data_IF_724993485405
#
_entry.id   IF_724993485405
#
_cell.length_a   1.000
_cell.length_b   1.000
_cell.length_c   1.000
_cell.angle_alpha   90.00
_cell.angle_beta   90.00
_cell.angle_gamma   90.00
#
_symmetry.space_group_name_H-M   'P 1'
#
loop_
_entity.id
_entity.type
_entity.pdbx_description
1 polymer ?
#
# COMPACT_ATOMS: atom_id res chain seq x y z
N UNK A 1 -12.68 -1.71 12.24
CA UNK A 1 -11.53 -1.37 12.09
C UNK A 1 -11.64 -0.05 13.10
N UNK A 2 -10.88 0.19 13.76
CA UNK A 2 -10.40 1.58 14.30
C UNK A 2 -9.55 2.35 13.68
N UNK A 3 -9.90 3.04 12.63
CA UNK A 3 -9.22 3.92 11.45
C UNK A 3 -8.99 5.35 12.70
N UNK A 4 -7.77 6.12 12.50
CA UNK A 4 -7.81 7.37 13.07
C UNK A 4 -8.10 8.13 12.21
N UNK A 5 -9.03 9.25 12.20
CA UNK A 5 -9.08 10.02 10.80
C UNK A 5 -8.26 10.64 10.63
N UNK A 6 -8.24 11.38 9.50
CA UNK A 6 -7.03 12.14 8.66
C UNK A 6 -6.24 13.28 9.19
N UNK A 7 -7.31 13.91 9.84
CA UNK A 7 -7.46 15.42 10.54
C UNK A 7 -7.26 14.66 12.77
N UNK A 8 -7.24 13.70 12.79
CA UNK A 8 -6.96 13.35 14.36
C UNK A 8 -6.20 14.61 15.29
N UNK A 9 -5.39 14.95 14.33
CA UNK A 9 -4.26 15.83 15.33
C UNK A 9 -5.05 17.27 15.60
N UNK A 10 -6.48 17.43 15.03
CA UNK A 10 -6.68 19.04 14.49
C UNK A 10 -8.63 19.08 14.76
N UNK A 11 -8.72 17.81 14.90
CA UNK A 11 -10.22 17.68 14.99
C UNK A 11 -10.95 17.28 16.10
N UNK A 12 -12.06 17.84 16.71
CA UNK A 12 -12.22 17.60 18.37
C UNK A 12 -11.59 17.25 18.86
N UNK A 13 -11.87 17.47 20.20
CA UNK A 13 -11.01 17.71 21.73
C UNK A 13 -9.52 17.78 21.25
N UNK A 14 -8.94 18.78 21.54
CA UNK A 14 -7.23 19.24 21.85
C UNK A 14 -6.56 19.06 23.23
N UNK A 15 -6.97 17.89 23.28
CA UNK A 15 -6.79 17.36 25.05
C UNK A 15 -5.31 16.82 24.89
N UNK A 16 -4.42 16.54 25.02
CA UNK A 16 -3.29 15.90 25.35
C UNK A 16 -3.31 14.32 25.58
N UNK A 17 -4.06 14.39 26.95
CA UNK A 17 -4.38 12.87 27.49
C UNK A 17 -5.53 11.95 26.42
N UNK A 18 -6.41 13.00 26.22
CA UNK A 18 -7.58 12.18 25.23
C UNK A 18 -6.72 11.60 23.80
N UNK A 19 -6.06 12.81 22.95
CA UNK A 19 -5.26 12.43 21.87
C UNK A 19 -4.18 11.07 22.19
N UNK A 20 -3.86 11.25 23.21
CA UNK A 20 -2.77 10.27 23.37
C UNK A 20 -3.69 8.65 23.54
N UNK A 21 -4.53 8.95 24.23
CA UNK A 21 -5.01 7.21 24.23
C UNK A 21 -5.89 6.91 22.98
N UNK A 22 -6.05 7.72 22.13
CA UNK A 22 -6.86 7.70 20.89
C UNK A 22 -5.75 6.91 19.86
N UNK A 23 -4.37 8.10 19.67
CA UNK A 23 -3.53 7.40 19.24
C UNK A 23 -3.08 5.66 19.81
N UNK A 24 -2.86 5.73 21.14
CA UNK A 24 -2.54 4.39 21.68
C UNK A 24 -3.22 3.08 21.12
N UNK A 25 -4.92 3.57 21.16
CA UNK A 25 -5.53 2.28 20.34
C UNK A 25 -5.16 1.97 19.18
N UNK A 26 -5.21 3.07 18.09
CA UNK A 26 -4.76 2.99 16.77
C UNK A 26 -3.82 2.58 16.90
N UNK A 27 -2.27 2.27 17.13
CA UNK A 27 -1.34 2.01 17.19
C UNK A 27 -1.13 0.72 17.96
N UNK A 28 -1.86 0.53 18.81
CA UNK A 28 -2.04 -1.06 19.04
C UNK A 28 -2.99 -2.21 18.18
N UNK A 29 -3.81 -1.54 17.95
CA UNK A 29 -4.56 -2.17 16.53
C UNK A 29 -3.67 -2.48 15.34
N UNK A 30 -3.08 -1.85 14.94
CA UNK A 30 -1.75 -2.12 13.34
C UNK A 30 -1.18 -2.57 14.41
N UNK A 31 -0.30 -2.82 15.20
CA UNK A 31 0.44 -4.18 15.73
C UNK A 31 -0.07 -5.50 15.73
N UNK A 32 -1.11 -5.70 16.25
CA UNK A 32 -2.31 -6.93 16.07
C UNK A 32 -2.10 -7.14 14.51
N UNK A 33 -2.21 -6.34 13.86
CA UNK A 33 -2.49 -6.60 12.32
C UNK A 33 -1.40 -7.03 11.59
N UNK A 34 -0.14 -6.19 12.05
CA UNK A 34 1.16 -6.82 11.86
C UNK A 34 1.57 -8.15 12.55
N UNK A 35 0.97 -8.49 13.51
CA UNK A 35 1.38 -9.56 14.06
C UNK A 35 0.57 -11.11 13.04
N UNK A 36 -0.59 -10.35 12.96
CA UNK A 36 -1.36 -11.44 12.22
C UNK A 36 -1.01 -11.30 10.82
N UNK A 37 0.21 -11.12 10.07
CA UNK A 37 0.71 -10.79 9.20
C UNK A 37 -0.31 -9.56 7.81
N UNK A 38 -1.35 -9.01 8.49
CA UNK A 38 -1.99 -8.14 7.63
C UNK A 38 -1.26 -6.90 7.68
N UNK A 39 -0.97 -6.57 6.19
CA UNK A 39 -0.45 -5.02 6.51
C UNK A 39 -1.50 -3.58 5.58
N UNK A 40 -2.73 -4.43 4.75
CA UNK A 40 -3.35 -3.58 4.27
C UNK A 40 -4.67 -3.42 4.24
N UNK A 41 -5.65 -2.50 5.01
CA UNK A 41 -4.73 -1.25 4.63
C UNK A 41 -4.21 -0.89 5.43
N UNK A 42 -3.54 -1.06 7.08
CA UNK A 42 -3.49 -0.81 7.93
C UNK A 42 -2.12 0.44 7.76
N UNK A 43 -1.06 -0.65 6.96
CA UNK A 43 0.20 0.21 6.64
C UNK A 43 0.34 1.40 5.94
N UNK A 44 -0.11 1.54 4.58
CA UNK A 44 -0.60 2.93 4.07
C UNK A 44 -1.07 3.74 4.76
N UNK A 45 -2.64 3.47 5.62
CA UNK A 45 -3.11 4.63 6.60
C UNK A 45 -1.91 5.32 7.73
N UNK A 46 -1.34 4.15 7.90
CA UNK A 46 -0.06 4.41 9.01
C UNK A 46 0.98 5.40 8.42
N UNK A 47 1.39 5.00 7.09
CA UNK A 47 2.08 6.04 6.21
C UNK A 47 1.69 7.50 5.95
N UNK A 48 0.56 7.66 5.64
CA UNK A 48 -0.14 8.60 5.63
C UNK A 48 -0.26 9.56 7.10
N UNK A 49 -0.72 9.14 8.17
CA UNK A 49 -0.60 9.78 9.21
C UNK A 49 0.38 10.44 9.95
N UNK A 50 2.05 8.96 9.27
CA UNK A 50 3.60 9.73 9.86
C UNK A 50 4.06 10.62 8.76
N UNK A 51 3.83 11.04 7.53
CA UNK A 51 3.89 11.85 6.54
C UNK A 51 3.36 13.12 7.09
N UNK A 52 1.78 13.09 7.15
CA UNK A 52 1.23 14.37 7.52
C UNK A 52 1.94 15.16 9.16
N UNK A 53 1.92 14.21 10.35
CA UNK A 53 2.83 14.32 11.19
C UNK A 53 3.92 14.97 10.89
N UNK A 54 5.09 14.64 10.31
CA UNK A 54 6.30 14.56 9.92
C UNK A 54 6.18 16.46 9.02
N UNK A 55 5.25 16.77 8.11
CA UNK A 55 5.18 17.71 7.69
C UNK A 55 4.51 18.59 8.88
N UNK A 56 3.41 18.74 9.55
CA UNK A 56 3.20 20.16 10.62
C UNK A 56 4.10 20.09 11.43
N UNK A 57 5.29 18.99 11.81
CA UNK A 57 6.84 19.22 12.80
C UNK A 57 7.59 20.19 12.28
N UNK A 58 7.95 20.08 10.88
CA UNK A 58 9.28 20.03 10.05
C UNK A 58 8.75 21.68 9.65
N UNK A 59 7.51 22.15 9.20
CA UNK A 59 7.16 22.93 8.62
C UNK A 59 6.58 24.05 9.20
N UNK A 60 5.81 23.43 10.61
CA UNK A 60 4.83 24.47 11.07
C UNK A 60 3.10 24.52 10.37
N UNK A 61 3.38 24.24 9.20
CA UNK A 61 2.55 24.55 8.35
C UNK A 61 2.16 23.10 7.25
N UNK A 62 0.80 23.28 6.51
CA UNK A 62 0.81 22.49 5.82
C UNK A 62 0.44 22.78 4.33
N UNK A 63 1.18 21.69 3.25
CA UNK A 63 1.49 21.96 2.41
C UNK A 63 0.57 20.97 1.26
N UNK A 64 -0.38 21.05 0.30
CA UNK A 64 -1.19 20.63 -0.42
C UNK A 64 -0.36 19.24 -1.08
N UNK A 65 0.66 19.68 -1.56
CA UNK A 65 1.48 18.69 -2.81
C UNK A 65 2.38 18.04 -1.99
N UNK A 66 2.76 17.68 -1.05
CA UNK A 66 2.97 16.90 -0.36
C UNK A 66 2.01 15.58 0.66
N UNK A 67 0.79 15.82 0.23
CA UNK A 67 -0.67 15.14 0.89
C UNK A 67 -0.19 13.90 -0.22
N UNK A 68 -0.55 12.46 0.19
CA UNK A 68 -1.19 11.26 -0.59
C UNK A 68 -2.03 11.53 -1.27
N UNK A 69 -2.69 11.25 -2.48
CA UNK A 69 -3.71 11.42 -3.59
C UNK A 69 -4.84 11.36 -2.64
N UNK A 70 -4.71 10.26 -1.93
CA UNK A 70 -6.33 9.99 -0.60
C UNK A 70 -6.71 11.06 -0.15
N UNK A 71 -6.15 12.27 -0.03
CA UNK A 71 -6.77 13.41 0.57
C UNK A 71 -7.98 14.19 -0.47
N UNK A 72 -8.71 14.43 -0.53
CA UNK A 72 -9.60 15.53 -0.88
C UNK A 72 -9.23 16.71 -0.80
N UNK A 73 -8.84 17.86 -2.32
CA UNK A 73 -8.95 19.38 -1.82
C UNK A 73 -9.76 19.64 -0.73
N UNK A 74 -10.86 19.34 -0.70
CA UNK A 74 -11.75 19.72 0.33
C UNK A 74 -11.17 19.83 1.68
N UNK A 75 -11.55 18.35 1.90
CA UNK A 75 -10.50 17.98 3.39
C UNK A 75 -9.19 18.84 3.52
N UNK A 76 -8.09 19.07 2.66
CA UNK A 76 -6.93 19.85 2.75
C UNK A 76 -7.15 21.04 3.28
N UNK A 77 -7.99 21.78 2.41
CA UNK A 77 -8.60 23.51 2.54
C UNK A 77 -9.45 23.49 4.22
N UNK A 78 -10.45 22.42 4.48
CA UNK A 78 -10.99 22.22 6.12
C UNK A 78 -9.65 22.15 6.76
N UNK A 79 -8.27 21.43 6.76
CA UNK A 79 -7.88 21.29 7.72
C UNK A 79 -6.57 22.85 8.01
N UNK A 80 -6.38 22.79 6.57
CA UNK A 80 -5.38 24.05 6.72
C UNK A 80 -6.12 25.23 7.28
N UNK A 81 -7.54 25.32 7.47
CA UNK A 81 -8.23 26.69 8.07
C UNK A 81 -8.15 26.70 9.52
N UNK A 82 -8.76 25.23 9.61
CA UNK A 82 -8.40 24.65 11.40
C UNK A 82 -7.73 24.90 11.69
N UNK A 83 -6.04 24.72 11.04
CA UNK A 83 -4.80 24.96 11.76
C UNK A 83 -4.48 26.42 11.63
N UNK A 84 -4.88 27.16 10.88
CA UNK A 84 -4.55 28.11 11.06
C UNK A 84 -4.91 28.91 12.15
N UNK A 85 -6.27 28.73 12.60
CA UNK A 85 -6.84 28.88 13.76
C UNK A 85 -6.24 28.48 14.90
N UNK A 86 -5.53 27.64 14.83
CA UNK A 86 -4.90 27.17 16.24
C UNK A 86 -3.42 27.66 16.22
N UNK A 87 -3.22 27.61 15.49
CA UNK A 87 -1.79 28.56 15.41
C UNK A 87 -1.67 30.28 15.96
N UNK A 88 -2.54 30.94 15.90
CA UNK A 88 -2.95 31.77 16.67
C UNK A 88 -3.40 31.84 18.17
N UNK A 89 -3.43 30.90 18.38
CA UNK A 89 -3.90 30.38 20.38
C UNK A 89 -2.44 29.71 20.83
N UNK A 90 -1.96 30.35 21.21
CA UNK A 90 -0.58 30.00 22.39
C UNK A 90 -0.65 28.63 23.00
N UNK A 91 -1.10 28.69 23.56
CA UNK A 91 -2.12 27.48 24.59
C UNK A 91 -2.47 26.05 24.14
N UNK A 92 -3.32 26.35 23.18
CA UNK A 92 -4.11 25.30 21.97
C UNK A 92 -2.23 24.70 21.06
N UNK A 93 -1.76 25.57 20.63
CA UNK A 93 -0.25 25.06 19.49
C UNK A 93 0.48 24.94 20.69
N UNK A 94 0.90 24.82 22.10
CA UNK A 94 1.42 24.29 22.78
C UNK A 94 1.15 22.52 22.90
N UNK A 95 -0.04 22.42 23.42
CA UNK A 95 -0.99 21.07 23.13
C UNK A 95 -0.82 20.15 22.30
N UNK A 96 -0.61 20.60 20.77
CA UNK A 96 -0.18 20.49 19.46
C UNK A 96 0.87 19.74 19.73
N UNK A 97 2.23 20.65 19.93
CA UNK A 97 3.30 20.58 19.65
C UNK A 97 3.42 19.22 20.94
N UNK A 98 3.37 19.01 22.24
CA UNK A 98 3.11 18.05 23.14
C UNK A 98 2.50 16.79 22.61
N UNK A 99 1.36 16.37 21.66
CA UNK A 99 1.03 15.52 20.87
C UNK A 99 1.82 14.95 20.28
N UNK A 100 2.35 15.87 19.05
CA UNK A 100 3.24 15.74 18.04
C UNK A 100 4.82 15.59 18.81
N UNK A 101 5.04 15.66 19.94
CA UNK A 101 6.75 14.76 20.12
C UNK A 101 6.59 13.83 20.86
N UNK A 102 4.69 13.41 21.25
CA UNK A 102 4.70 12.04 21.86
C UNK A 102 4.47 10.89 20.71
N UNK A 103 3.80 11.56 19.85
CA UNK A 103 2.96 10.81 18.43
C UNK A 103 3.98 9.91 17.44
N UNK A 104 5.03 11.07 17.33
CA UNK A 104 6.17 10.67 16.20
C UNK A 104 6.76 9.51 16.26
N UNK A 105 7.73 9.59 17.48
CA UNK A 105 8.42 8.11 17.67
C UNK A 105 7.46 6.96 17.65
N UNK A 106 6.41 6.82 18.52
CA UNK A 106 5.78 5.78 17.89
C UNK A 106 5.21 5.33 16.69
N UNK A 107 4.84 6.36 16.12
CA UNK A 107 4.58 6.32 14.35
C UNK A 107 5.42 5.69 13.76
N UNK A 108 6.60 6.18 14.24
CA UNK A 108 8.02 5.71 13.76
C UNK A 108 8.47 4.20 13.78
N UNK A 109 8.23 4.34 15.52
CA UNK A 109 8.63 2.55 15.61
C UNK A 109 7.40 1.64 14.92
N UNK A 110 6.14 2.20 15.13
CA UNK A 110 5.51 1.45 14.52
C UNK A 110 5.40 0.68 12.88
N UNK A 111 5.72 2.25 12.03
CA UNK A 111 5.98 2.03 10.51
C UNK A 111 7.37 1.02 10.40
N UNK A 112 8.23 1.01 11.42
CA UNK A 112 9.36 -0.30 11.33
C UNK A 112 9.01 -1.72 11.42
N UNK A 113 8.34 -1.73 12.28
CA UNK A 113 7.67 -2.64 12.75
C UNK A 113 6.74 -3.22 11.27
N UNK A 114 6.60 -2.44 10.70
CA UNK A 114 5.01 -2.85 9.26
C UNK A 114 6.40 -3.27 8.56
N UNK A 115 7.39 -2.54 8.02
CA UNK A 115 8.38 -2.64 6.91
C UNK A 115 9.29 -3.60 7.52
N UNK A 116 9.53 -3.97 8.63
CA UNK A 116 9.69 -5.54 8.38
C UNK A 116 8.78 -7.16 8.40
N UNK A 117 7.92 -6.63 8.56
CA UNK A 117 6.81 -7.79 8.13
C UNK A 117 6.56 -7.21 6.27
N UNK A 118 6.46 -6.33 6.14
CA UNK A 118 6.54 -6.52 4.71
C UNK A 118 7.32 -6.43 3.77
N UNK A 119 8.84 -6.74 4.34
CA UNK A 119 10.12 -7.00 3.62
C UNK A 119 10.61 -8.76 3.88
N UNK A 120 9.99 -8.98 5.38
CA UNK A 120 10.12 -10.83 5.81
C UNK A 120 8.87 -10.99 4.48
N UNK A 121 7.50 -10.50 4.43
CA UNK A 121 6.88 -11.02 2.93
C UNK A 121 7.52 -11.13 1.75
N UNK A 122 7.89 -9.82 1.13
CA UNK A 122 8.62 -9.85 -0.04
C UNK A 122 9.65 -11.20 -0.70
N UNK A 123 10.54 -11.18 0.55
CA UNK A 123 11.95 -11.79 0.58
C UNK A 123 11.28 -13.54 0.37
N UNK A 124 9.98 -13.43 1.06
CA UNK A 124 9.15 -15.44 0.45
C UNK A 124 8.61 -14.65 -1.11
N UNK A 125 8.25 -14.14 -1.67
CA UNK A 125 8.07 -14.04 -2.85
C UNK A 125 8.77 -14.24 -4.03
N UNK A 126 8.44 -15.42 -4.83
CA UNK A 126 9.24 -15.49 -6.38
C UNK A 126 8.57 -14.62 -7.16
N UNK A 127 9.19 -14.41 -8.40
CA UNK A 127 8.54 -13.61 -9.68
C UNK A 127 9.44 -14.52 -10.71
N UNK A 128 8.52 -15.48 -11.64
CA UNK A 128 8.92 -16.22 -12.57
C UNK A 128 8.23 -15.56 -14.05
N UNK A 129 8.86 -15.53 -14.73
CA UNK A 129 8.11 -15.35 -16.10
C UNK A 129 7.59 -16.41 -17.03
N UNK A 130 6.53 -16.35 -17.47
CA UNK A 130 6.00 -17.31 -17.86
C UNK A 130 5.66 -17.81 -19.24
N UNK A 131 6.85 -18.77 -19.74
CA UNK A 131 7.31 -19.06 -21.03
C UNK A 131 7.82 -17.55 -21.69
N UNK A 132 7.66 -17.61 -23.13
CA UNK A 132 8.17 -16.62 -24.15
C UNK A 132 7.18 -15.09 -23.42
N UNK A 133 9.08 -13.83 -23.34
CA UNK A 133 8.16 -13.03 -22.34
C UNK A 133 8.62 -11.80 -23.58
N UNK A 134 6.98 -10.76 -23.57
CA UNK A 134 7.06 -9.87 -24.78
C UNK A 134 8.81 -9.13 -24.68
N UNK A 135 8.23 -7.79 -25.42
CA UNK A 135 9.03 -7.03 -25.30
C UNK A 135 8.82 -5.31 -24.68
N UNK A 136 6.92 -5.76 -24.54
CA UNK A 136 5.91 -4.77 -24.04
C UNK A 136 5.68 -5.62 -22.35
N UNK A 137 5.76 -4.76 -21.63
CA UNK A 137 5.29 -5.09 -20.02
C UNK A 137 4.09 -4.60 -19.37
N UNK A 138 3.77 -3.61 -20.05
CA UNK A 138 2.58 -2.35 -19.52
C UNK A 138 0.88 -3.41 -19.51
N UNK A 139 1.12 -4.20 -19.68
CA UNK A 139 0.02 -5.36 -19.73
C UNK A 139 0.24 -6.81 -20.20
N UNK A 140 -0.55 -7.18 -19.18
CA UNK A 140 -0.60 -8.82 -19.56
C UNK A 140 -1.34 -9.67 -18.23
N UNK A 141 -0.69 -10.67 -18.09
CA UNK A 141 -1.48 -11.49 -16.69
C UNK A 141 -0.45 -11.60 -15.53
N UNK A 142 -1.09 -11.26 -14.55
CA UNK A 142 -0.45 -11.36 -12.82
C UNK A 142 -1.23 -13.16 -12.60
N UNK A 143 -0.14 -14.07 -12.40
CA UNK A 143 -0.80 -15.54 -11.80
C UNK A 143 -0.45 -15.56 -10.44
N UNK A 144 -1.00 -15.38 -9.62
CA UNK A 144 -0.77 -15.55 -7.97
C UNK A 144 -1.00 -16.95 -7.10
N UNK A 145 0.14 -17.54 -6.92
CA UNK A 145 -0.14 -18.98 -6.58
C UNK A 145 0.28 -18.58 -4.61
N UNK A 146 -0.81 -18.95 -3.93
CA UNK A 146 -1.15 -18.88 -2.92
C UNK A 146 -0.38 -20.38 -2.29
N UNK A 147 0.18 -20.60 -0.61
CA UNK A 147 0.52 -21.16 0.09
C UNK A 147 -0.41 -21.75 1.63
N UNK A 148 -0.11 -22.71 2.10
CA UNK A 148 -0.63 -24.26 1.37
C UNK A 148 -1.27 -24.00 -0.05
N UNK A 149 -1.43 -24.31 -1.09
CA UNK A 149 -2.01 -24.66 -2.05
C UNK A 149 -1.66 -25.08 -3.76
N UNK A 150 -2.18 -25.39 -4.36
CA UNK A 150 -2.18 -25.57 -6.07
C UNK A 150 -3.62 -24.79 -6.67
N UNK A 151 -3.61 -23.71 -6.01
CA UNK A 151 -4.82 -22.68 -6.75
C UNK A 151 -4.04 -21.21 -7.02
N UNK A 152 -4.34 -21.04 -8.35
CA UNK A 152 -3.24 -19.74 -9.11
C UNK A 152 -4.45 -18.96 -9.30
N UNK A 153 -4.83 -17.86 -8.64
CA UNK A 153 -5.70 -16.75 -9.26
C UNK A 153 -5.11 -15.60 -10.45
N UNK A 154 -5.77 -15.55 -11.47
CA UNK A 154 -5.24 -15.28 -12.97
C UNK A 154 -5.88 -13.62 -12.44
N UNK A 155 -4.92 -12.55 -12.80
CA UNK A 155 -5.14 -11.50 -12.71
C UNK A 155 -4.87 -10.36 -14.01
N UNK A 156 -5.55 -9.90 -14.99
CA UNK A 156 -5.05 -9.25 -15.61
C UNK A 156 -4.64 -7.92 -15.19
N UNK A 157 -3.29 -6.92 -15.56
CA UNK A 157 -3.04 -6.16 -14.77
C UNK A 157 -2.38 -5.42 -16.03
N UNK A 158 -2.37 -3.77 -16.16
CA UNK A 158 -2.11 -2.97 -16.39
C UNK A 158 -1.41 -1.81 -15.75
N UNK A 159 0.02 -1.78 -16.29
CA UNK A 159 0.75 -0.65 -15.62
C UNK A 159 0.53 0.56 -16.45
N UNK A 160 0.46 1.56 -15.36
CA UNK A 160 0.35 2.86 -15.93
C UNK A 160 1.40 3.79 -15.22
N UNK A 161 1.92 4.74 -16.16
CA UNK A 161 3.04 5.40 -15.41
C UNK A 161 2.54 7.00 -15.30
N UNK A 162 2.50 7.53 -14.10
CA UNK A 162 2.11 8.97 -13.54
C UNK A 162 3.39 9.52 -13.41
N UNK A 163 3.37 10.58 -13.76
CA UNK A 163 3.98 11.52 -13.83
C UNK A 163 4.01 12.85 -12.66
N UNK A 164 4.09 12.88 -12.04
CA UNK A 164 4.31 13.89 -10.73
C UNK A 164 5.54 15.10 -10.78
N UNK A 165 5.37 16.26 -10.79
CA UNK A 165 6.45 17.50 -10.61
C UNK A 165 7.65 16.78 -9.67
N UNK A 166 7.68 16.14 -9.06
CA UNK A 166 8.87 15.70 -8.14
C UNK A 166 9.08 14.36 -8.50
N UNK A 167 8.19 13.23 -9.05
CA UNK A 167 8.34 11.75 -9.04
C UNK A 167 7.62 11.20 -9.23
N UNK A 168 8.30 10.09 -10.61
CA UNK A 168 7.19 9.21 -12.09
C UNK A 168 7.28 8.04 -11.02
N UNK A 169 6.05 8.01 -10.73
CA UNK A 169 5.42 6.30 -10.23
C UNK A 169 5.01 5.53 -11.15
N UNK A 170 4.80 4.66 -10.90
CA UNK A 170 4.15 3.61 -11.94
C UNK A 170 3.16 2.57 -10.76
N UNK A 171 1.88 3.02 -11.30
CA UNK A 171 1.29 2.38 -10.59
C UNK A 171 0.80 0.95 -11.55
N UNK A 172 0.02 0.29 -10.79
CA UNK A 172 -0.65 -1.47 -11.34
C UNK A 172 -2.39 -1.32 -11.05
N UNK A 173 -3.02 -1.34 -11.87
CA UNK A 173 -4.22 -1.80 -11.75
C UNK A 173 -4.50 -2.88 -12.34
N UNK A 174 -5.08 -4.27 -11.31
CA UNK A 174 -5.51 -5.48 -11.85
C UNK A 174 -7.09 -5.63 -11.15
N UNK A 175 -7.51 -6.91 -12.75
CA UNK A 175 -8.65 -7.38 -12.58
C UNK A 175 -8.28 -8.96 -12.47
N UNK A 176 -9.37 -9.22 -11.08
CA UNK A 176 -8.94 -10.61 -11.30
C UNK A 176 -10.10 -11.40 -12.43
N UNK A 177 -9.92 -12.28 -12.93
CA UNK A 177 -10.21 -13.11 -14.26
C UNK A 177 -11.07 -14.32 -13.68
N UNK A 178 -10.02 -15.25 -12.62
CA UNK A 178 -10.65 -16.70 -12.48
C UNK A 178 -9.52 -17.20 -11.57
N UNK A 179 -9.91 -17.96 -10.60
CA UNK A 179 -9.26 -19.02 -9.86
C UNK A 179 -8.89 -20.32 -10.18
N UNK A 180 -7.86 -20.90 -10.68
CA UNK A 180 -7.71 -22.00 -10.81
C UNK A 180 -6.95 -22.95 -10.15
N UNK A 181 -7.59 -24.65 -10.13
CA UNK A 181 -6.90 -25.04 -8.96
C UNK A 181 -5.74 -25.83 -10.59
N UNK A 182 -4.33 -25.67 -10.00
CA UNK A 182 -3.92 -26.63 -11.20
C UNK A 182 -3.47 -27.85 -10.27
N UNK A 183 -3.71 -28.56 -11.78
CA UNK A 183 -3.30 -30.63 -11.63
C UNK A 183 -2.15 -30.30 -12.34
N UNK A 184 -1.50 -31.76 -12.82
CA UNK A 184 -0.31 -32.19 -13.47
C UNK A 184 -0.75 -31.79 -15.17
N UNK A 185 -1.83 -31.58 -15.64
CA UNK A 185 -2.59 -31.49 -16.68
C UNK A 185 -2.67 -29.73 -16.89
N UNK A 186 -2.13 -29.01 -15.84
CA UNK A 186 -2.72 -27.20 -16.22
C UNK A 186 -1.78 -26.73 -15.52
N UNK A 187 -0.93 -26.90 -16.01
CA UNK A 187 0.68 -26.05 -16.20
C UNK A 187 0.36 -24.35 -16.19
N UNK A 188 1.39 -23.53 -15.81
CA UNK A 188 1.17 -22.15 -16.07
C UNK A 188 1.19 -21.68 -17.26
N UNK A 189 2.69 -22.49 -18.13
CA UNK A 189 2.09 -22.41 -19.77
C UNK A 189 0.56 -22.71 -20.31
N UNK A 190 0.23 -23.76 -20.11
CA UNK A 190 -0.57 -24.23 -20.87
C UNK A 190 -1.72 -22.93 -20.40
N UNK A 191 -1.84 -23.13 -19.67
CA UNK A 191 -3.14 -21.28 -18.95
C UNK A 191 -2.75 -20.37 -19.38
N UNK A 192 -1.77 -19.45 -19.89
CA UNK A 192 -1.41 -18.79 -20.71
C UNK A 192 -1.93 -18.40 -22.02
N UNK A 193 -1.54 -19.96 -22.31
CA UNK A 193 -2.06 -20.20 -23.96
C UNK A 193 -3.67 -20.27 -24.32
N UNK A 194 -3.68 -20.90 -22.98
CA UNK A 194 -5.76 -21.28 -23.28
C UNK A 194 -6.22 -19.19 -22.60
N UNK A 195 -5.95 -18.53 -22.08
CA UNK A 195 -6.09 -16.99 -21.76
C UNK A 195 -6.22 -16.46 -23.36
N UNK A 196 -4.81 -16.51 -24.21
CA UNK A 196 -4.63 -15.79 -25.22
C UNK A 196 -5.27 -15.95 -26.43
N UNK A 197 -5.96 -17.63 -26.15
CA UNK A 197 -7.43 -17.83 -27.05
C UNK A 197 -8.73 -17.74 -27.18
N UNK A 198 -8.55 -17.36 -25.43
CA UNK A 198 -10.07 -16.91 -24.74
C UNK A 198 -10.22 -15.10 -25.06
N UNK A 199 -8.85 -14.50 -25.15
CA UNK A 199 -8.75 -13.07 -25.21
C UNK A 199 -8.24 -12.93 -26.16
N UNK A 200 -8.55 -12.48 -27.22
CA UNK A 200 -7.78 -12.10 -28.58
C UNK A 200 -7.12 -10.53 -28.23
N UNK A 201 -7.44 -9.30 -27.57
CA UNK A 201 -7.27 -8.43 -26.92
C UNK A 201 -5.91 -8.63 -26.57
N UNK A 202 -5.24 -9.45 -26.07
CA UNK A 202 -3.46 -9.29 -26.01
C UNK A 202 -3.03 -10.89 -26.54
N UNK A 203 -2.43 -10.71 -27.71
CA UNK A 203 -2.26 -11.54 -28.46
C UNK A 203 -0.91 -11.82 -27.66
N UNK A 204 -0.03 -11.27 -27.15
CA UNK A 204 1.35 -11.36 -26.76
C UNK A 204 1.91 -10.65 -25.21
N UNK A 205 0.63 -11.20 -23.98
CA UNK A 205 0.95 -10.68 -22.56
C UNK A 205 1.75 -10.87 -22.18
N UNK A 206 2.32 -9.97 -21.44
CA UNK A 206 3.56 -10.06 -20.48
C UNK A 206 3.06 -11.26 -19.31
N UNK A 207 3.05 -11.95 -19.12
CA UNK A 207 2.42 -13.52 -18.13
C UNK A 207 3.53 -13.43 -17.08
N UNK A 208 3.21 -13.28 -15.66
CA UNK A 208 4.69 -13.64 -14.85
C UNK A 208 3.51 -14.62 -13.46
N UNK A 209 4.54 -15.27 -13.01
CA UNK A 209 4.06 -15.81 -11.58
C UNK A 209 4.72 -14.98 -10.76
N UNK A 210 3.94 -14.93 -9.45
CA UNK A 210 4.35 -14.72 -8.56
C UNK A 210 3.72 -15.83 -7.21
N UNK A 211 4.62 -16.34 -6.72
CA UNK A 211 4.45 -17.72 -5.40
C UNK A 211 4.84 -17.35 -4.31
N UNK A 212 3.62 -17.32 -3.49
CA UNK A 212 4.23 -17.36 -1.87
C UNK A 212 4.82 -18.36 -1.74
N UNK A 213 6.21 -18.42 -0.74
CA UNK A 213 7.00 -19.86 -0.23
C UNK A 213 5.89 -20.22 1.62
N UNK A 214 5.23 -18.71 1.77
CA UNK A 214 4.47 -19.33 3.00
C UNK A 214 3.12 -18.38 3.54
N UNK A 215 2.32 -19.22 4.23
CA UNK A 215 1.16 -18.74 4.24
C UNK A 215 0.80 -17.24 4.85
N UNK A 216 0.14 -16.73 3.60
CA UNK A 216 0.22 -15.28 3.97
C UNK A 216 -1.40 -14.72 3.69
N UNK A 217 -2.24 -13.91 4.44
CA UNK A 217 -3.29 -13.61 3.92
C UNK A 217 -3.55 -12.81 2.86
N UNK A 218 -4.38 -13.48 1.62
CA UNK A 218 -4.33 -13.06 0.06
C UNK A 218 -4.66 -11.67 0.28
N UNK A 219 -5.53 -11.06 0.67
CA UNK A 219 -6.15 -9.65 0.27
C UNK A 219 -5.15 -8.72 1.05
N UNK A 220 -4.82 -9.07 2.31
CA UNK A 220 -4.22 -8.12 2.91
C UNK A 220 -3.09 -8.24 3.57
N UNK A 221 -2.28 -8.51 2.35
CA UNK A 221 -0.46 -8.42 2.28
C UNK A 221 0.16 -9.39 0.89
N UNK A 222 -0.59 -10.44 0.68
CA UNK A 222 0.05 -11.21 -0.56
C UNK A 222 -0.59 -10.48 -1.57
N UNK A 223 -1.35 -10.22 -2.49
CA UNK A 223 -2.06 -9.67 -3.09
C UNK A 223 -1.27 -7.98 -3.96
N UNK A 224 -1.54 -7.31 -2.18
CA UNK A 224 -0.66 -6.01 -2.74
C UNK A 224 0.49 -5.75 -3.21
N UNK A 225 1.13 -6.87 -1.81
CA UNK A 225 3.14 -6.99 -2.14
C UNK A 225 3.31 -7.75 -3.93
N UNK A 226 2.50 -8.38 -4.31
CA UNK A 226 2.96 -9.04 -5.08
C UNK A 226 2.74 -7.95 -6.47
N UNK A 227 1.81 -7.10 -6.84
CA UNK A 227 1.78 -6.17 -7.27
C UNK A 227 2.63 -4.92 -7.31
N UNK A 228 2.96 -4.51 -6.06
CA UNK A 228 4.34 -3.75 -5.47
C UNK A 228 5.78 -4.75 -6.40
N UNK A 229 5.95 -5.75 -6.07
CA UNK A 229 6.89 -6.55 -6.70
C UNK A 229 7.39 -6.32 -8.18
N UNK A 230 5.89 -6.83 -8.66
CA UNK A 230 5.84 -7.35 -10.20
C UNK A 230 6.10 -5.76 -10.84
N UNK A 231 5.81 -4.72 -10.71
CA UNK A 231 6.21 -3.39 -11.30
C UNK A 231 7.76 -3.33 -10.74
N UNK A 232 8.11 -3.20 -9.73
CA UNK A 232 9.78 -3.16 -9.66
C UNK A 232 10.33 -4.23 -10.58
N UNK A 233 9.99 -5.32 -10.31
CA UNK A 233 10.26 -6.62 -11.66
C UNK A 233 10.56 -6.10 -13.00
N UNK A 234 9.38 -5.90 -13.64
CA UNK A 234 8.99 -5.11 -14.57
C UNK A 234 9.84 -4.17 -15.16
N UNK A 235 9.91 -3.21 -14.29
CA UNK A 235 11.02 -1.92 -14.07
C UNK A 235 12.27 -2.25 -14.72
N UNK A 236 12.39 -3.10 -13.91
CA UNK A 236 14.14 -3.60 -14.15
C UNK A 236 14.28 -4.40 -15.58
N UNK A 237 13.51 -5.07 -15.89
CA UNK A 237 13.75 -6.03 -17.03
C UNK A 237 13.28 -4.85 -18.57
N UNK A 238 12.81 -3.53 -17.90
CA UNK A 238 12.57 -3.14 -19.19
C UNK A 238 13.91 -1.54 -19.27
N UNK A 239 14.63 -1.76 -18.32
CA UNK A 239 16.09 -0.67 -17.84
C UNK A 239 16.95 -1.70 -18.77
#
# INVERSE_FOLDING_TARGET
MNTLPINWLTEGLLDFEYKKYLLLAYLQTARQEFSAQRLYPVFPDLIMHYQNLKLVKEKKQLVYEQFPERISRADFEKLELVYEKIVADDETMQQIEDIIQFAYPRFSETLETGREVYDAIERQLEIMPVGITPLYFNEGYLFLDEFPGKETQVFMYRITVFENTYEKYRGIHTEHLQTVRRGMALTHENLKVQLVKERQELPNPATFVVAAKVPVPLEHALLPIAKRSLVKYVTKLAA
#
